data_IF_757884063157
#
_entry.id   IF_757884063157
#
_cell.length_a   1.000
_cell.length_b   1.000
_cell.length_c   1.000
_cell.angle_alpha   90.00
_cell.angle_beta   90.00
_cell.angle_gamma   90.00
#
_symmetry.space_group_name_H-M   'P 1'
#
loop_
_entity.id
_entity.type
_entity.pdbx_description
1 polymer ?
#
# COMPACT_ATOMS: atom_id res chain seq x y z
N UNK A 1 35.53 11.78 9.78
CA UNK A 1 34.82 10.58 9.67
C UNK A 1 34.74 10.99 7.90
N UNK A 2 35.22 9.88 6.94
CA UNK A 2 34.39 10.40 5.64
C UNK A 2 32.95 9.73 5.44
N UNK A 3 32.19 10.53 4.36
CA UNK A 3 30.93 10.44 4.19
C UNK A 3 30.63 8.19 3.89
N UNK A 4 31.94 7.97 3.00
CA UNK A 4 31.53 6.53 3.23
C UNK A 4 31.62 5.71 3.94
N UNK A 5 32.76 5.93 5.20
CA UNK A 5 32.64 5.26 6.41
C UNK A 5 31.27 5.83 7.06
N UNK A 6 30.69 6.88 7.47
CA UNK A 6 29.26 7.18 8.04
C UNK A 6 28.28 6.95 7.40
N UNK A 7 28.54 6.15 5.94
CA UNK A 7 27.42 5.22 5.33
C UNK A 7 27.89 3.85 6.07
N UNK A 8 28.46 3.58 6.16
CA UNK A 8 28.74 2.29 6.55
C UNK A 8 28.76 1.72 8.34
N UNK A 9 29.14 2.53 8.93
CA UNK A 9 28.65 2.89 9.88
C UNK A 9 26.78 2.66 10.48
N UNK A 10 26.15 3.42 9.77
CA UNK A 10 25.06 3.11 9.68
C UNK A 10 24.23 1.99 9.28
N UNK A 11 24.82 1.42 8.12
CA UNK A 11 24.08 0.14 7.64
C UNK A 11 24.95 -1.00 8.29
N UNK A 12 25.88 -1.04 8.61
CA UNK A 12 26.49 -2.14 9.88
C UNK A 12 25.96 -2.38 10.92
N UNK A 13 25.32 -1.20 11.44
CA UNK A 13 24.65 -0.86 13.20
C UNK A 13 23.65 -1.97 13.11
N UNK A 14 24.19 -2.92 14.45
CA UNK A 14 23.37 -3.89 14.69
C UNK A 14 22.17 -3.11 15.83
N UNK A 15 22.58 -1.88 16.40
CA UNK A 15 21.47 -1.47 17.56
C UNK A 15 20.27 -0.18 16.82
N UNK A 16 20.26 -0.10 15.48
CA UNK A 16 19.81 0.40 14.42
C UNK A 16 18.30 0.08 13.55
N UNK A 17 17.65 0.17 14.23
CA UNK A 17 16.26 -0.12 13.17
C UNK A 17 16.44 0.23 11.93
N UNK A 18 15.69 -0.71 10.83
CA UNK A 18 15.73 -0.28 9.26
C UNK A 18 15.36 1.07 9.23
N UNK A 19 14.23 1.69 9.84
CA UNK A 19 13.97 2.99 10.09
C UNK A 19 14.36 4.07 9.87
N UNK A 20 14.90 3.92 11.18
CA UNK A 20 16.51 4.78 12.08
C UNK A 20 17.61 4.99 10.98
N UNK A 21 18.33 3.64 10.22
CA UNK A 21 19.08 3.54 9.27
C UNK A 21 18.79 4.43 8.05
N UNK A 22 17.42 4.40 7.52
CA UNK A 22 16.93 4.90 6.17
C UNK A 22 16.65 6.36 6.64
N UNK A 23 16.41 6.49 8.08
CA UNK A 23 16.22 8.48 7.95
C UNK A 23 17.54 8.79 7.90
N UNK A 24 18.45 8.17 9.16
CA UNK A 24 20.30 8.91 8.95
C UNK A 24 20.87 8.51 7.09
N UNK A 25 20.25 8.11 6.32
CA UNK A 25 20.85 7.45 5.57
C UNK A 25 20.51 8.68 4.19
N UNK A 26 18.87 8.95 4.54
CA UNK A 26 18.19 10.13 3.80
C UNK A 26 18.66 11.30 3.84
N UNK A 27 19.40 11.66 5.06
CA UNK A 27 19.33 13.08 5.31
C UNK A 27 21.98 12.99 4.60
N UNK A 28 22.00 11.93 4.12
CA UNK A 28 23.54 11.78 3.35
C UNK A 28 23.80 11.99 2.10
N UNK A 29 22.83 10.95 1.48
CA UNK A 29 22.47 10.45 0.13
C UNK A 29 20.99 11.21 -0.67
N UNK A 30 20.87 10.27 -1.85
CA UNK A 30 19.49 10.55 -2.30
C UNK A 30 18.71 9.26 -2.00
N UNK A 31 17.47 9.38 -2.21
CA UNK A 31 16.36 8.23 -2.15
C UNK A 31 16.81 7.02 -2.68
N UNK A 32 17.34 7.08 -4.11
CA UNK A 32 17.83 6.06 -4.99
C UNK A 32 19.05 5.93 -4.42
N UNK A 33 19.87 6.57 -3.74
CA UNK A 33 21.42 5.65 -3.38
C UNK A 33 20.86 4.87 -1.82
N UNK A 34 19.52 5.34 -1.26
CA UNK A 34 19.13 5.04 0.03
C UNK A 34 18.81 3.03 -0.11
N UNK A 35 18.22 3.19 -1.39
CA UNK A 35 17.63 1.87 -1.94
C UNK A 35 18.45 0.98 -2.42
N UNK A 36 20.10 1.51 -2.84
CA UNK A 36 20.95 0.70 -3.19
C UNK A 36 21.47 0.41 -2.15
N UNK A 37 21.90 1.62 -1.02
CA UNK A 37 22.77 0.62 0.33
C UNK A 37 22.07 -0.24 1.07
N UNK A 38 20.92 0.42 1.52
CA UNK A 38 19.86 -0.16 2.68
C UNK A 38 18.78 -1.05 1.22
N UNK A 39 18.57 -1.34 0.68
CA UNK A 39 17.46 -2.44 0.36
C UNK A 39 16.24 -2.80 1.11
N UNK A 40 15.05 -2.61 1.08
CA UNK A 40 14.26 -3.11 1.88
C UNK A 40 13.92 -4.50 2.02
N UNK A 41 14.34 -5.38 2.85
CA UNK A 41 14.06 -6.43 3.15
C UNK A 41 12.93 -7.44 3.16
N UNK A 42 11.73 -6.26 3.32
CA UNK A 42 10.09 -6.22 3.79
C UNK A 42 9.49 -6.15 2.88
N UNK A 43 9.96 -5.55 1.47
CA UNK A 43 8.72 -4.42 0.60
C UNK A 43 8.20 -3.29 1.45
N UNK A 44 9.02 -3.08 2.52
CA UNK A 44 8.65 -1.39 3.30
C UNK A 44 7.88 -0.52 2.31
N UNK A 45 7.07 -0.19 2.33
CA UNK A 45 5.87 0.89 1.14
C UNK A 45 5.69 2.38 1.99
N UNK A 46 6.11 3.42 1.41
CA UNK A 46 5.20 4.20 1.60
C UNK A 46 4.08 4.72 1.32
N UNK A 47 2.94 5.65 2.20
CA UNK A 47 2.07 6.03 1.70
C UNK A 47 2.28 7.20 0.54
N UNK A 48 1.98 7.98 -0.81
CA UNK A 48 1.89 9.07 -1.11
C UNK A 48 0.83 9.77 -1.66
N UNK A 49 0.48 10.88 -1.35
CA UNK A 49 -0.70 11.33 -2.00
C UNK A 49 -0.10 12.06 -3.58
N UNK A 50 -0.64 11.52 -4.53
CA UNK A 50 -0.38 12.12 -6.36
C UNK A 50 -0.96 13.56 -5.92
N UNK A 51 -0.24 14.63 -6.91
CA UNK A 51 -0.96 15.50 -7.60
C UNK A 51 -2.11 15.31 -8.23
N UNK A 52 -3.25 15.51 -8.25
CA UNK A 52 -4.42 15.13 -8.52
C UNK A 52 -4.89 16.37 -8.90
N UNK A 53 -5.19 15.89 -10.25
CA UNK A 53 -6.18 16.89 -11.54
C UNK A 53 -7.33 16.76 -11.41
N UNK A 54 -8.52 17.66 -11.35
CA UNK A 54 -9.82 17.41 -11.49
C UNK A 54 -10.38 16.25 -12.43
N UNK A 55 -9.32 16.20 -13.39
CA UNK A 55 -9.58 15.31 -14.48
C UNK A 55 -9.04 13.93 -14.13
N UNK A 56 -8.69 13.59 -13.27
CA UNK A 56 -8.15 12.27 -12.26
C UNK A 56 -9.68 11.47 -12.56
N UNK A 57 -9.76 10.40 -12.83
CA UNK A 57 -10.97 9.23 -12.50
C UNK A 57 -10.50 8.70 -11.48
N UNK A 58 -11.97 8.09 -10.44
CA UNK A 58 -11.37 7.71 -9.09
C UNK A 58 -10.52 6.18 -9.38
N UNK A 59 -9.61 6.23 -8.65
CA UNK A 59 -8.55 4.78 -8.87
C UNK A 59 -9.46 4.11 -8.02
N UNK A 60 -9.75 2.65 -8.20
CA UNK A 60 -10.44 1.60 -7.78
C UNK A 60 -9.83 0.23 -7.87
N UNK A 61 -9.58 -0.57 -6.68
CA UNK A 61 -9.33 -1.96 -6.34
C UNK A 61 -10.05 -2.48 -6.14
N UNK A 62 -10.06 -3.27 -7.33
CA UNK A 62 -10.79 -5.05 -7.31
C UNK A 62 -10.29 -6.02 -6.49
N UNK A 63 -11.09 -6.42 -5.67
CA UNK A 63 -10.71 -7.56 -4.83
C UNK A 63 -12.05 -8.54 -4.25
N UNK A 64 -11.63 -9.65 -4.64
CA UNK A 64 -12.74 -10.89 -4.54
C UNK A 64 -12.55 -11.34 -3.12
N UNK A 65 -14.09 -11.61 -2.46
CA UNK A 65 -13.85 -12.03 -1.41
C UNK A 65 -15.12 -13.12 -1.19
N UNK A 66 -15.52 -14.03 -0.37
CA UNK A 66 -16.36 -15.35 -0.23
C UNK A 66 -17.54 -14.14 0.06
N UNK A 67 -18.72 -14.96 0.21
CA UNK A 67 -20.12 -14.57 0.46
C UNK A 67 -20.50 -13.87 2.02
N UNK A 68 -19.95 -14.96 3.09
CA UNK A 68 -19.92 -14.02 4.11
C UNK A 68 -19.16 -12.70 4.03
N UNK A 69 -18.18 -12.31 4.12
CA UNK A 69 -17.36 -11.26 3.79
C UNK A 69 -18.55 -10.35 3.10
N UNK A 70 -18.56 -10.80 2.40
CA UNK A 70 -19.29 -9.72 1.31
C UNK A 70 -20.78 -9.49 1.68
N UNK A 71 -21.50 -10.39 2.45
CA UNK A 71 -22.89 -9.20 3.25
C UNK A 71 -22.31 -9.09 4.28
N UNK A 72 -21.28 -8.73 5.21
CA UNK A 72 -20.72 -7.87 6.19
C UNK A 72 -20.30 -7.12 5.55
N UNK A 73 -19.72 -6.98 4.30
CA UNK A 73 -19.40 -5.38 4.15
C UNK A 73 -20.62 -4.94 3.30
N UNK A 74 -22.20 -5.53 2.94
CA UNK A 74 -23.28 -4.64 2.56
C UNK A 74 -24.08 -4.20 4.05
N UNK A 75 -23.73 -4.76 5.09
CA UNK A 75 -24.39 -4.39 5.73
C UNK A 75 -23.49 -3.10 7.06
N UNK A 76 -22.70 -2.89 6.21
CA UNK A 76 -21.71 -1.98 7.17
C UNK A 76 -20.45 -2.80 8.15
N UNK A 77 -20.98 -3.94 8.17
CA UNK A 77 -19.94 -4.81 9.70
C UNK A 77 -18.24 -4.90 8.96
N UNK A 78 -17.94 -4.80 8.09
CA UNK A 78 -16.44 -4.91 7.79
C UNK A 78 -15.85 -3.75 7.51
N UNK A 79 -15.10 -3.32 8.33
CA UNK A 79 -14.33 -1.82 8.89
C UNK A 79 -12.76 -2.14 8.02
N UNK A 80 -12.02 -3.41 8.10
CA UNK A 80 -10.86 -3.09 7.66
C UNK A 80 -10.87 -4.86 6.81
N UNK A 81 -10.17 -4.47 5.60
CA UNK A 81 -9.90 -6.12 5.13
C UNK A 81 -8.30 -6.05 5.10
N UNK A 82 -7.88 -7.26 5.46
CA UNK A 82 -6.08 -7.30 5.45
C UNK A 82 -6.14 -8.65 4.12
N UNK A 83 -4.46 -8.09 3.62
CA UNK A 83 -4.46 -8.88 2.20
C UNK A 83 -2.97 -9.38 3.24
N UNK A 84 -1.97 -10.31 2.46
CA UNK A 84 -0.83 -10.74 2.71
C UNK A 84 0.23 -10.00 1.44
N UNK A 85 1.01 -9.33 1.94
CA UNK A 85 1.85 -8.20 1.18
C UNK A 85 2.87 -9.17 0.44
N UNK A 86 2.46 -9.96 -0.51
CA UNK A 86 3.38 -10.80 -1.33
C UNK A 86 3.73 -9.71 -2.35
N UNK A 87 4.24 -10.57 -3.36
CA UNK A 87 4.62 -10.27 -4.90
C UNK A 87 3.42 -9.87 -5.88
N UNK A 88 2.16 -11.13 -5.47
CA UNK A 88 1.44 -10.05 -6.56
C UNK A 88 0.53 -8.51 -5.57
N UNK A 89 0.26 -8.85 -4.18
CA UNK A 89 -0.32 -7.58 -3.68
C UNK A 89 0.91 -6.15 -3.96
N UNK A 90 2.50 -6.76 -3.83
CA UNK A 90 2.96 -5.49 -4.05
C UNK A 90 2.95 -4.96 -5.41
N UNK A 91 2.68 -5.82 -6.55
CA UNK A 91 2.68 -5.24 -7.48
C UNK A 91 1.40 -4.61 -8.07
N UNK A 92 0.22 -5.10 -7.22
CA UNK A 92 -0.96 -4.60 -7.83
C UNK A 92 -1.15 -3.22 -6.66
N UNK A 93 -0.38 -2.90 -5.43
CA UNK A 93 -1.00 -2.25 -4.65
C UNK A 93 0.17 -1.28 -4.60
N UNK A 94 1.35 -0.91 -5.22
CA UNK A 94 2.42 -0.46 -4.86
C UNK A 94 3.31 -0.05 -6.29
N UNK A 95 3.80 1.30 -6.37
CA UNK A 95 5.06 1.47 -7.30
C UNK A 95 5.67 1.76 -6.63
N UNK A 96 6.82 2.06 -7.83
CA UNK A 96 7.83 2.41 -7.43
C UNK A 96 8.48 4.07 -7.94
N UNK A 97 8.86 5.04 -7.25
CA UNK A 97 9.17 6.48 -7.60
C UNK A 97 10.70 7.00 -6.96
N UNK A 98 11.15 7.17 -7.87
CA UNK A 98 13.09 7.72 -7.24
C UNK A 98 13.39 6.66 -6.48
N UNK A 99 13.70 5.29 -6.67
CA UNK A 99 14.19 4.40 -5.88
C UNK A 99 13.32 4.19 -4.81
N UNK A 100 12.32 4.97 -4.43
CA UNK A 100 11.19 4.39 -3.36
C UNK A 100 9.89 4.02 -3.69
N UNK A 101 9.35 2.99 -3.19
CA UNK A 101 8.18 2.10 -3.62
C UNK A 101 7.04 2.92 -2.24
N UNK A 102 6.04 3.45 -2.98
CA UNK A 102 4.74 3.93 -2.50
C UNK A 102 3.51 2.84 -2.73
N UNK A 103 2.99 3.09 -1.37
CA UNK A 103 1.59 2.63 -2.34
C UNK A 103 0.99 3.48 -3.02
N UNK A 104 -0.04 2.74 -3.81
CA UNK A 104 -1.38 3.64 -4.49
C UNK A 104 -2.42 4.15 -3.88
N UNK A 105 -2.44 5.41 -3.72
CA UNK A 105 -3.61 5.79 -2.79
C UNK A 105 -4.81 5.51 -3.78
N UNK A 106 -5.68 4.46 -3.36
CA UNK A 106 -6.96 4.20 -3.95
C UNK A 106 -7.54 4.87 -3.73
N UNK A 107 -8.82 5.05 -3.99
CA UNK A 107 -9.96 6.08 -3.72
C UNK A 107 -11.42 5.21 -2.97
N UNK A 108 -11.24 4.00 -3.86
CA UNK A 108 -12.63 3.02 -3.73
C UNK A 108 -11.81 1.61 -3.49
N UNK A 109 -12.74 0.28 -3.41
CA UNK A 109 -12.67 -1.03 -3.53
C UNK A 109 -13.92 -0.94 -4.18
N UNK A 110 -13.79 -2.09 -5.15
CA UNK A 110 -14.89 -2.77 -5.82
C UNK A 110 -14.31 -4.17 -5.11
N UNK A 111 -15.65 -5.09 -4.12
CA UNK A 111 -15.42 -6.50 -4.26
C UNK A 111 -16.37 -7.19 -4.62
N UNK A 112 -15.99 -7.75 -4.74
CA UNK A 112 -16.88 -9.42 -5.84
C UNK A 112 -17.13 -10.89 -5.23
N UNK A 113 -17.78 -11.44 -5.71
CA UNK A 113 -17.94 -12.57 -5.55
C UNK A 113 -18.36 -13.61 -6.72
N UNK A 114 -18.07 -14.13 -7.20
CA UNK A 114 -18.19 -15.17 -8.98
C UNK A 114 -17.01 -14.27 -9.51
N UNK A 115 -17.66 -15.01 -10.80
CA UNK A 115 -16.73 -14.54 -12.30
C UNK A 115 -17.67 -13.93 -13.33
N UNK A 116 -16.99 -13.08 -13.53
CA UNK A 116 -18.12 -12.63 -15.17
C UNK A 116 -19.28 -11.66 -15.35
N UNK A 117 -20.16 -11.64 -15.52
CA UNK A 117 -20.88 -11.16 -15.84
C UNK A 117 -22.25 -11.13 -14.24
N UNK A 118 -21.62 -12.49 -14.09
CA UNK A 118 -22.96 -12.69 -12.61
C UNK A 118 -22.26 -12.63 -11.31
N UNK A 119 -21.23 -11.90 -11.37
CA UNK A 119 -20.26 -11.39 -9.76
C UNK A 119 -20.89 -10.61 -9.37
N UNK A 120 -21.24 -11.21 -8.13
CA UNK A 120 -22.03 -9.65 -7.59
C UNK A 120 -20.69 -9.09 -6.98
N UNK A 121 -21.34 -7.44 -6.99
CA UNK A 121 -19.87 -6.42 -6.58
C UNK A 121 -20.46 -5.63 -6.12
N UNK A 122 -19.60 -4.49 -4.67
CA UNK A 122 -20.52 -3.56 -4.08
C UNK A 122 -18.88 -2.90 -4.10
N UNK A 123 -19.16 -1.61 -4.43
CA UNK A 123 -18.00 -0.59 -4.19
C UNK A 123 -17.89 0.08 -3.27
N UNK A 124 -16.83 0.09 -2.16
CA UNK A 124 -16.76 0.99 -0.77
C UNK A 124 -15.45 1.54 -0.87
N UNK A 125 -16.09 3.29 -0.59
CA UNK A 125 -14.75 3.81 -0.14
C UNK A 125 -13.54 4.06 0.65
N UNK A 126 -12.41 3.97 0.45
CA UNK A 126 -11.07 3.78 0.93
C UNK A 126 -11.07 4.74 2.21
N UNK A 127 -10.92 4.63 3.17
CA UNK A 127 -10.30 5.98 4.33
C UNK A 127 -9.43 5.71 4.29
N UNK A 128 -8.29 4.53 4.29
CA UNK A 128 -7.02 4.67 4.39
C UNK A 128 -6.22 3.39 4.14
N UNK A 129 -5.17 3.20 3.80
CA UNK A 129 -4.32 2.30 3.03
C UNK A 129 -3.05 2.24 3.94
N UNK A 130 -2.67 1.17 4.62
CA UNK A 130 -1.26 0.55 5.25
C UNK A 130 -0.83 -0.44 4.93
N UNK A 131 0.25 -0.78 5.49
CA UNK A 131 1.23 -2.06 5.51
C UNK A 131 2.42 -1.53 6.42
N UNK A 132 2.42 -2.96 6.87
CA UNK A 132 3.50 -3.17 7.94
C UNK A 132 4.96 -4.08 7.24
N UNK A 133 4.86 -4.24 6.26
CA UNK A 133 5.58 -5.31 5.71
C UNK A 133 5.15 -6.56 5.56
N UNK A 134 4.34 -7.07 5.84
CA UNK A 134 3.68 -8.13 6.05
C UNK A 134 2.23 -8.47 5.28
N UNK A 135 1.96 -7.18 6.04
CA UNK A 135 -0.16 -7.25 5.41
C UNK A 135 0.07 -6.09 5.23
N UNK A 136 -0.92 -5.98 4.39
CA UNK A 136 -1.83 -4.87 3.83
C UNK A 136 -3.10 -4.31 4.65
N UNK A 137 -3.11 -3.39 4.95
CA UNK A 137 -4.68 -3.20 5.60
C UNK A 137 -5.41 -1.48 4.52
N UNK A 138 -6.78 -2.32 4.63
CA UNK A 138 -7.67 -1.13 3.71
C UNK A 138 -8.71 -0.84 4.58
N UNK A 139 -8.53 0.18 4.84
CA UNK A 139 -9.67 0.77 5.91
C UNK A 139 -10.65 1.29 5.20
N UNK A 140 -11.97 0.30 5.23
CA UNK A 140 -13.27 0.78 4.78
C UNK A 140 -13.94 1.93 5.10
N UNK A 141 -14.86 2.54 4.06
CA UNK A 141 -15.35 3.61 4.44
C UNK A 141 -16.84 2.74 4.44
N UNK A 142 -17.96 3.91 3.42
CA UNK A 142 -19.23 3.53 3.25
C UNK A 142 -19.17 2.99 1.82
N UNK A 143 -20.49 2.68 1.78
CA UNK A 143 -20.87 1.71 0.24
C UNK A 143 -21.26 2.99 -0.32
N UNK A 144 -20.70 2.66 -1.58
CA UNK A 144 -21.19 3.35 -2.85
C UNK A 144 -22.69 3.09 -3.47
N UNK A 145 -23.50 3.34 -3.41
CA UNK A 145 -24.98 2.78 -4.04
C UNK A 145 -24.67 2.68 -5.53
N UNK A 146 -24.64 3.74 -5.89
CA UNK A 146 -24.75 4.18 -7.76
C UNK A 146 -23.56 3.27 -8.28
N UNK A 147 -22.56 2.65 -7.52
CA UNK A 147 -21.17 1.62 -8.03
C UNK A 147 -21.84 0.42 -7.73
N UNK A 148 -22.97 -0.22 -7.45
CA UNK A 148 -23.38 -1.26 -6.95
C UNK A 148 -24.30 -1.68 -8.03
N UNK A 149 -23.85 -3.36 -8.35
CA UNK A 149 -24.46 -4.04 -9.81
C UNK A 149 -25.03 -5.14 -9.12
#
# INVERSE_FOLDING_TARGET
MSLQEEIKAIITSMSMSYDDKREKLMKLVTPQEVEALLPDPNGIVRLKEPLRTKTVNMRILHLSVVNAIFEDILEGNHDVECRSYNDYYKRKCSYVEDGVRYLIPFDAITFYVGYGEKARKVTVTLKNISCDGSLLFFYIGRVLDELTE
#
